data_IF_080949603396
#
_entry.id   IF_080949603396
#
_cell.length_a   1.000
_cell.length_b   1.000
_cell.length_c   1.000
_cell.angle_alpha   90.00
_cell.angle_beta   90.00
_cell.angle_gamma   90.00
#
_symmetry.space_group_name_H-M   'P 1'
#
loop_
_entity.id
_entity.type
_entity.pdbx_description
1 polymer ?
#
# COMPACT_ATOMS: atom_id res chain seq x y z
N UNK A 1 -16.09 -14.92 -8.68
CA UNK A 1 -16.01 -16.22 -7.42
C UNK A 1 -16.41 -15.63 -6.40
N UNK A 2 -17.52 -16.06 -6.12
CA UNK A 2 -18.02 -15.52 -4.64
C UNK A 2 -16.93 -16.36 -2.87
N UNK A 3 -17.26 -15.43 -2.33
CA UNK A 3 -16.13 -15.59 -1.36
C UNK A 3 -16.01 -16.64 -0.72
N UNK A 4 -16.92 -17.18 -0.28
CA UNK A 4 -17.24 -18.54 0.02
C UNK A 4 -16.55 -19.86 -0.43
N UNK A 5 -16.89 -19.67 -2.14
CA UNK A 5 -15.57 -20.36 -3.04
C UNK A 5 -14.45 -20.37 -2.78
N UNK A 6 -14.31 -19.31 -2.69
CA UNK A 6 -12.82 -18.82 -2.77
C UNK A 6 -11.88 -19.20 -1.42
N UNK A 7 -12.73 -19.23 -0.27
CA UNK A 7 -12.29 -19.90 0.86
C UNK A 7 -12.39 -21.49 0.92
N UNK A 8 -13.22 -22.04 0.41
CA UNK A 8 -13.34 -23.40 0.27
C UNK A 8 -12.57 -24.24 -1.44
N UNK A 9 -11.53 -23.70 -1.84
CA UNK A 9 -10.79 -23.59 -2.45
C UNK A 9 -9.25 -23.88 -1.76
N UNK A 10 -9.10 -22.56 -1.22
CA UNK A 10 -7.89 -22.13 -0.44
C UNK A 10 -7.79 -23.19 0.31
N UNK A 11 -8.87 -23.85 1.28
CA UNK A 11 -8.51 -25.01 2.06
C UNK A 11 -8.37 -26.24 1.60
N UNK A 12 -8.84 -26.54 0.45
CA UNK A 12 -8.86 -28.09 -0.66
C UNK A 12 -7.53 -27.70 -0.64
N UNK A 13 -6.81 -26.83 -0.84
CA UNK A 13 -5.27 -26.42 -1.40
C UNK A 13 -4.67 -26.37 -0.37
N UNK A 14 -5.23 -26.21 0.64
CA UNK A 14 -4.25 -26.22 2.16
C UNK A 14 -3.80 -27.67 2.43
N UNK A 15 -5.42 -28.25 2.42
CA UNK A 15 -5.28 -29.43 2.91
C UNK A 15 -5.00 -30.53 1.83
N UNK A 16 -4.48 -30.35 0.81
CA UNK A 16 -3.90 -31.35 0.06
C UNK A 16 -2.41 -31.24 -0.09
N UNK A 17 -1.96 -30.10 0.51
CA UNK A 17 -0.30 -29.80 0.69
C UNK A 17 0.41 -30.24 2.30
N UNK A 18 -0.49 -30.50 3.29
CA UNK A 18 -0.45 -30.84 4.86
C UNK A 18 -1.25 -32.38 4.92
N UNK A 19 -1.78 -32.59 4.16
CA UNK A 19 -1.99 -34.11 4.11
C UNK A 19 -1.15 -34.86 4.55
N UNK A 20 0.00 -35.14 4.48
CA UNK A 20 0.57 -36.04 4.36
C UNK A 20 0.80 -35.98 5.79
N UNK A 21 1.29 -35.13 6.91
CA UNK A 21 1.54 -34.09 8.01
C UNK A 21 0.90 -34.03 9.24
N UNK A 22 -0.15 -33.34 8.40
CA UNK A 22 -1.27 -33.09 9.81
C UNK A 22 -2.93 -32.85 9.29
N UNK A 23 -3.82 -32.76 9.83
CA UNK A 23 -5.05 -32.23 9.60
C UNK A 23 -4.84 -30.67 9.48
N UNK A 24 -5.42 -30.00 9.04
CA UNK A 24 -6.13 -28.22 9.24
C UNK A 24 -7.49 -27.95 9.70
N UNK A 25 -7.35 -27.34 10.55
CA UNK A 25 -8.53 -26.64 10.76
C UNK A 25 -8.97 -25.72 9.88
N UNK A 26 -10.52 -25.55 9.89
CA UNK A 26 -11.03 -24.69 9.08
C UNK A 26 -10.47 -23.15 9.24
N UNK A 27 -10.57 -22.90 8.07
CA UNK A 27 -9.67 -21.24 7.53
C UNK A 27 -10.49 -20.54 8.31
N UNK A 28 -10.03 -19.36 8.42
CA UNK A 28 -10.44 -18.20 9.23
C UNK A 28 -10.90 -16.86 8.05
N UNK A 29 -11.48 -16.58 7.32
CA UNK A 29 -11.94 -15.77 6.41
C UNK A 29 -12.12 -14.66 7.14
N UNK A 30 -12.28 -13.58 6.07
CA UNK A 30 -12.96 -12.54 6.47
C UNK A 30 -14.16 -12.61 6.76
N UNK A 31 -14.72 -10.88 7.33
CA UNK A 31 -15.90 -10.68 7.53
C UNK A 31 -16.23 -9.71 6.64
N UNK A 32 -15.51 -8.80 5.75
CA UNK A 32 -16.19 -8.34 4.95
C UNK A 32 -14.55 -8.56 3.69
N UNK A 33 -14.31 -8.87 2.71
CA UNK A 33 -13.39 -9.09 1.92
C UNK A 33 -12.98 -8.37 0.99
N UNK A 34 -14.07 -7.19 0.91
CA UNK A 34 -13.60 -5.47 0.21
C UNK A 34 -13.05 -4.50 0.88
N UNK A 35 -12.47 -3.44 0.13
CA UNK A 35 -11.39 -2.40 0.38
C UNK A 35 -10.60 -2.81 1.78
N UNK A 36 -10.01 -3.72 1.90
CA UNK A 36 -9.47 -3.79 3.61
C UNK A 36 -7.46 -3.81 2.76
N UNK A 37 -6.67 -3.32 1.24
CA UNK A 37 -5.87 -3.11 1.35
C UNK A 37 -5.55 -2.14 1.75
N UNK A 38 -4.79 -1.76 2.76
CA UNK A 38 -4.49 -0.59 3.34
C UNK A 38 -2.87 0.50 2.76
N UNK A 39 -2.55 -0.61 1.51
CA UNK A 39 -1.35 -0.11 0.93
C UNK A 39 -1.50 0.05 -0.52
N UNK A 40 -1.90 0.81 -1.31
CA UNK A 40 -2.01 0.85 -2.73
C UNK A 40 -1.10 1.80 -3.81
N UNK A 41 -0.64 1.34 -4.79
CA UNK A 41 0.14 1.95 -5.74
C UNK A 41 -0.09 1.88 -6.84
N UNK A 42 -0.60 3.13 -7.57
CA UNK A 42 -0.67 3.25 -9.00
C UNK A 42 0.54 3.95 -9.92
N UNK A 43 0.75 3.09 -10.84
CA UNK A 43 1.25 4.00 -11.96
C UNK A 43 0.22 4.80 -13.15
N UNK A 44 1.65 5.97 -13.33
CA UNK A 44 0.71 6.90 -13.93
C UNK A 44 1.48 7.24 -15.72
N UNK A 45 0.50 7.34 -16.45
CA UNK A 45 1.03 7.11 -18.10
C UNK A 45 0.04 8.31 -18.75
N UNK A 46 -0.02 8.28 -19.87
CA UNK A 46 -0.78 8.47 -21.07
C UNK A 46 -0.75 8.25 -21.89
N UNK A 47 -2.33 8.01 -22.09
CA UNK A 47 -2.74 7.55 -24.02
C UNK A 47 -2.12 8.59 -25.08
N UNK A 48 -2.31 7.59 -26.30
CA UNK A 48 -2.30 8.44 -27.36
C UNK A 48 -2.51 9.82 -27.76
N UNK A 49 -3.93 10.11 -27.56
CA UNK A 49 -4.48 11.54 -27.10
C UNK A 49 -4.01 12.54 -26.53
N UNK A 50 -3.13 12.14 -25.29
CA UNK A 50 -2.97 12.61 -24.28
C UNK A 50 -3.47 12.72 -23.15
N UNK A 51 -4.39 11.97 -22.88
CA UNK A 51 -5.06 11.62 -21.29
C UNK A 51 -4.32 11.10 -20.72
N UNK A 52 -4.39 11.38 -19.22
CA UNK A 52 -3.41 10.98 -18.08
C UNK A 52 -3.90 9.77 -17.64
N UNK A 53 -3.83 8.80 -17.68
CA UNK A 53 -4.25 7.50 -16.72
C UNK A 53 -3.49 6.98 -15.42
N UNK A 54 -4.16 6.10 -14.72
CA UNK A 54 -3.41 5.21 -13.86
C UNK A 54 -3.90 4.57 -13.36
N UNK A 55 -2.60 3.04 -12.99
CA UNK A 55 -3.24 1.91 -13.19
C UNK A 55 -2.18 0.60 -12.63
N UNK A 56 -2.05 -0.39 -13.12
CA UNK A 56 -1.18 -1.10 -12.82
C UNK A 56 -0.54 -1.72 -14.66
N UNK A 57 0.69 -1.69 -14.34
CA UNK A 57 1.33 -2.35 -15.27
C UNK A 57 0.80 -3.55 -15.89
N UNK A 58 0.54 -3.96 -16.97
CA UNK A 58 0.22 -5.30 -17.62
C UNK A 58 1.59 -5.96 -17.15
N UNK A 59 1.31 -7.12 -16.82
CA UNK A 59 2.58 -8.41 -16.84
C UNK A 59 3.52 -8.66 -17.83
N UNK A 60 5.04 -8.06 -17.44
CA UNK A 60 5.78 -8.50 -18.52
C UNK A 60 5.96 -7.03 -19.25
N UNK A 61 5.55 -5.71 -19.28
CA UNK A 61 5.32 -5.35 -20.09
C UNK A 61 5.35 -3.41 -19.32
N UNK A 62 5.42 -2.54 -20.28
CA UNK A 62 4.95 -0.86 -20.08
C UNK A 62 3.41 -0.88 -20.04
N UNK A 63 3.22 -1.59 -20.45
CA UNK A 63 1.29 -1.22 -21.06
C UNK A 63 0.63 -0.92 -19.52
N UNK A 64 0.06 0.52 -19.46
CA UNK A 64 -1.06 0.30 -18.33
C UNK A 64 -2.50 -0.02 -18.53
N UNK A 65 -2.65 -1.08 -18.14
CA UNK A 65 -4.48 -0.94 -17.72
C UNK A 65 -4.37 -0.13 -16.26
N UNK A 66 -6.06 0.49 -16.89
CA UNK A 66 -6.21 1.86 -16.23
C UNK A 66 -7.15 1.18 -15.16
N UNK A 67 -6.63 1.50 -14.38
CA UNK A 67 -7.59 1.54 -12.59
C UNK A 67 -8.30 2.45 -11.96
N UNK A 68 -9.87 2.46 -12.00
CA UNK A 68 -10.59 3.53 -11.59
C UNK A 68 -11.21 3.52 -10.42
N UNK A 69 -11.63 2.15 -9.99
CA UNK A 69 -11.87 1.39 -8.73
C UNK A 69 -11.29 0.07 -8.41
N UNK A 70 -10.73 -0.14 -7.45
CA UNK A 70 -10.41 -1.53 -6.93
C UNK A 70 -11.44 -2.38 -6.18
N UNK A 71 -11.86 -3.43 -6.24
CA UNK A 71 -12.37 -4.32 -5.17
C UNK A 71 -12.13 -4.27 -3.95
N UNK A 72 -10.56 -4.30 -3.70
CA UNK A 72 -9.78 -4.96 -2.33
C UNK A 72 -8.57 -3.56 -2.12
N UNK A 73 -9.22 -2.69 -2.85
CA UNK A 73 -7.45 -0.94 -2.54
C UNK A 73 -9.05 -0.52 -1.23
N UNK A 74 -8.26 -0.07 -0.26
CA UNK A 74 -8.97 1.26 0.14
C UNK A 74 -9.66 2.59 -0.63
N UNK A 75 -11.21 2.66 -0.71
CA UNK A 75 -12.00 3.96 -1.85
C UNK A 75 -10.60 5.21 -1.07
N UNK A 76 -10.58 5.77 -0.18
CA UNK A 76 -10.02 7.04 -0.17
C UNK A 76 -8.55 6.97 -0.86
N UNK A 77 -7.59 5.74 -1.03
CA UNK A 77 -6.64 5.41 -2.23
C UNK A 77 -6.93 6.02 -3.28
N UNK A 78 -8.07 5.38 -4.22
CA UNK A 78 -8.52 5.41 -5.85
C UNK A 78 -8.92 6.72 -5.52
N UNK A 79 -10.04 7.10 -5.20
CA UNK A 79 -10.01 8.99 -4.94
C UNK A 79 -8.91 9.45 -4.89
N UNK A 80 -8.14 9.34 -4.43
CA UNK A 80 -6.79 10.57 -4.37
C UNK A 80 -6.19 10.06 -5.46
N UNK A 81 -5.92 8.70 -6.16
CA UNK A 81 -4.93 8.61 -7.16
C UNK A 81 -5.87 9.37 -8.35
N UNK A 82 -7.62 9.21 -8.33
CA UNK A 82 -7.86 9.39 -9.40
C UNK A 82 -7.74 11.10 -9.49
N UNK A 83 -7.76 12.20 -8.27
CA UNK A 83 -7.91 13.67 -8.20
C UNK A 83 -6.49 14.09 -8.35
N UNK A 84 -5.19 13.19 -8.27
CA UNK A 84 -3.68 13.55 -8.67
C UNK A 84 -3.75 13.48 -10.11
N UNK A 85 -4.54 12.41 -11.09
CA UNK A 85 -4.98 12.49 -12.13
C UNK A 85 -5.42 13.83 -13.03
N UNK A 86 -6.22 14.99 -12.32
CA UNK A 86 -6.97 15.64 -12.60
C UNK A 86 -6.01 16.93 -12.18
N UNK A 87 -5.07 16.65 -10.89
CA UNK A 87 -4.24 17.72 -10.89
C UNK A 87 -3.31 17.62 -11.49
N UNK A 88 -2.33 16.55 -12.25
CA UNK A 88 -1.63 16.73 -12.98
C UNK A 88 -1.49 17.11 -14.32
N UNK A 89 -3.33 17.26 -14.95
CA UNK A 89 -3.61 17.61 -16.24
C UNK A 89 -3.52 19.42 -15.41
N UNK A 90 -4.40 19.76 -14.80
CA UNK A 90 -4.04 21.25 -14.66
C UNK A 90 -3.05 21.55 -14.25
N UNK A 91 -2.04 21.07 -13.72
CA UNK A 91 -0.52 22.15 -13.34
C UNK A 91 0.42 21.57 -14.65
N UNK A 92 -0.25 21.15 -15.19
CA UNK A 92 0.95 20.41 -16.50
C UNK A 92 1.55 19.84 -16.42
N UNK A 93 1.28 18.53 -15.26
CA UNK A 93 2.86 17.55 -15.03
C UNK A 93 2.57 16.67 -16.03
N UNK A 94 3.78 16.21 -16.56
CA UNK A 94 3.78 15.14 -17.60
C UNK A 94 3.93 13.98 -16.98
N UNK A 95 3.43 13.12 -17.05
CA UNK A 95 3.42 11.61 -16.38
C UNK A 95 5.04 11.10 -17.62
N UNK A 96 5.77 9.98 -16.45
CA UNK A 96 7.25 9.60 -16.81
C UNK A 96 6.56 8.33 -18.17
N UNK A 97 7.40 8.59 -18.70
CA UNK A 97 7.48 7.53 -19.63
C UNK A 97 9.03 6.56 -19.81
N UNK A 98 8.57 5.21 -19.11
CA UNK A 98 9.72 4.27 -19.36
C UNK A 98 10.49 3.72 -20.11
N UNK A 99 10.09 3.88 -21.59
CA UNK A 99 10.85 3.80 -22.60
C UNK A 99 11.59 4.44 -22.82
N UNK A 100 10.96 5.82 -22.65
CA UNK A 100 12.17 6.66 -23.61
C UNK A 100 12.44 7.65 -22.39
N UNK A 101 12.59 7.52 -21.19
CA UNK A 101 13.11 8.09 -20.06
C UNK A 101 12.03 9.74 -19.95
N UNK A 102 11.26 9.89 -20.62
CA UNK A 102 10.80 11.47 -20.63
C UNK A 102 9.51 11.65 -19.88
N UNK A 103 9.07 12.85 -19.01
CA UNK A 103 8.31 13.24 -18.15
C UNK A 103 9.35 13.25 -16.50
N UNK A 104 7.89 13.80 -16.04
CA UNK A 104 8.40 13.39 -14.53
C UNK A 104 7.65 12.98 -13.22
N UNK A 105 6.40 12.50 -13.60
CA UNK A 105 5.81 12.12 -12.96
C UNK A 105 5.60 10.62 -13.05
N UNK A 106 5.61 9.63 -11.74
CA UNK A 106 6.14 8.11 -12.32
C UNK A 106 4.95 7.26 -11.73
N UNK A 107 4.88 6.84 -9.77
CA UNK A 107 4.15 6.65 -9.34
C UNK A 107 3.18 7.49 -8.10
N UNK A 108 2.15 6.72 -7.67
CA UNK A 108 1.69 7.16 -6.74
C UNK A 108 1.92 6.20 -5.40
N UNK A 109 2.04 6.18 -4.01
CA UNK A 109 2.11 5.01 -3.20
C UNK A 109 1.11 5.87 -2.23
N UNK A 110 -0.20 5.04 -2.12
CA UNK A 110 -1.19 5.65 -0.45
C UNK A 110 -1.03 4.25 0.28
N UNK A 111 -1.22 4.74 1.54
CA UNK A 111 -0.76 4.15 3.18
C UNK A 111 -2.05 4.73 3.99
N UNK A 112 -3.03 3.96 4.06
CA UNK A 112 -3.98 4.30 4.67
C UNK A 112 -4.18 3.27 6.31
N UNK A 113 -4.03 4.18 7.21
CA UNK A 113 -4.30 3.75 8.88
C UNK A 113 -5.55 3.57 9.03
N UNK A 114 -6.03 1.74 9.24
CA UNK A 114 -6.81 1.47 9.56
C UNK A 114 -8.17 1.89 10.79
N UNK A 115 -7.11 1.62 11.64
CA UNK A 115 -7.72 2.33 13.00
C UNK A 115 -7.30 3.92 12.99
N UNK A 116 -6.34 4.41 12.71
CA UNK A 116 -5.87 5.69 12.85
C UNK A 116 -7.03 6.85 11.64
N UNK A 117 -7.18 6.08 10.77
CA UNK A 117 -7.90 7.19 9.67
C UNK A 117 -6.66 7.81 8.67
N UNK A 118 -5.48 7.66 9.20
CA UNK A 118 -4.45 8.44 8.88
C UNK A 118 -4.26 8.35 7.10
N UNK A 119 -3.53 9.58 6.87
CA UNK A 119 -3.57 8.84 5.46
C UNK A 119 -2.15 9.54 4.54
N UNK A 120 -1.19 8.91 3.79
CA UNK A 120 0.04 9.08 3.43
C UNK A 120 0.07 8.72 1.92
N UNK A 121 0.46 10.16 1.17
CA UNK A 121 0.80 9.94 0.04
C UNK A 121 2.06 10.26 -0.15
N UNK A 122 2.62 9.22 -0.50
CA UNK A 122 4.14 9.53 -1.87
C UNK A 122 3.88 9.44 -3.02
N UNK A 123 4.07 10.87 -3.30
CA UNK A 123 4.47 11.25 -5.64
C UNK A 123 5.72 10.37 -5.60
N UNK A 124 5.78 9.74 -6.18
CA UNK A 124 7.28 9.60 -7.19
C UNK A 124 7.43 10.18 -8.42
N UNK A 125 8.72 10.77 -8.22
CA UNK A 125 9.30 12.04 -9.52
C UNK A 125 10.71 10.90 -9.84
N UNK A 126 10.49 10.84 -11.41
CA UNK A 126 11.51 10.99 -12.06
C UNK A 126 13.09 12.34 -11.73
N UNK A 127 12.32 13.14 -11.18
CA UNK A 127 13.78 14.27 -10.74
C UNK A 127 12.86 14.69 -9.15
N UNK A 128 13.94 15.72 -8.51
CA UNK A 128 13.27 15.71 -7.68
C UNK A 128 12.78 17.00 -7.43
N UNK A 129 12.27 17.44 -8.49
CA UNK A 129 11.79 19.01 -8.37
C UNK A 129 10.13 18.65 -9.09
N UNK A 130 9.18 19.00 -8.28
CA UNK A 130 7.52 18.73 -8.41
C UNK A 130 7.72 20.48 -8.65
N UNK A 131 7.15 21.02 -9.99
CA UNK A 131 6.38 22.07 -10.26
C UNK A 131 5.32 22.66 -9.40
N UNK A 132 5.73 24.14 -8.76
CA UNK A 132 4.66 24.53 -8.14
C UNK A 132 4.30 23.44 -7.04
N UNK A 133 5.22 22.93 -6.14
CA UNK A 133 4.87 22.05 -5.09
C UNK A 133 4.06 22.39 -3.94
N UNK A 134 4.09 23.50 -3.68
CA UNK A 134 3.13 24.19 -2.39
C UNK A 134 1.96 24.24 -2.91
N UNK A 135 1.56 24.43 -4.19
CA UNK A 135 0.02 24.76 -4.73
C UNK A 135 -0.46 23.40 -5.36
N UNK A 136 0.52 22.57 -5.04
CA UNK A 136 -0.48 21.11 -5.57
C UNK A 136 -0.41 20.45 -4.39
N UNK A 137 0.37 20.18 -3.48
CA UNK A 137 -0.18 20.16 -2.33
C UNK A 137 -0.90 20.71 -1.67
N UNK A 138 -1.04 22.01 -1.55
CA UNK A 138 -2.48 22.71 -1.11
C UNK A 138 -3.73 21.99 -1.72
N UNK A 139 -3.58 22.67 -3.40
CA UNK A 139 -4.88 21.79 -4.04
C UNK A 139 -5.14 19.87 -3.44
N UNK A 140 -4.36 19.40 -3.08
CA UNK A 140 -4.70 17.86 -3.31
C UNK A 140 -5.28 17.84 -1.63
N UNK A 141 -4.94 18.44 -0.89
CA UNK A 141 -5.10 18.72 0.88
C UNK A 141 -6.60 18.92 0.95
N UNK A 142 -6.91 20.45 -0.23
CA UNK A 142 -8.15 20.71 -0.34
C UNK A 142 -9.48 19.77 -0.66
N UNK A 143 -8.90 19.03 -1.57
CA UNK A 143 -9.73 17.35 -2.20
C UNK A 143 -9.93 16.67 -0.79
N UNK A 144 -8.76 16.16 -0.16
CA UNK A 144 -8.57 15.31 0.62
C UNK A 144 -8.15 16.22 1.73
N UNK A 145 -8.73 16.21 3.01
CA UNK A 145 -8.21 17.40 3.74
C UNK A 145 -8.18 15.51 5.16
N UNK A 146 -8.32 14.76 4.91
CA UNK A 146 -7.85 13.54 5.41
C UNK A 146 -6.76 13.01 5.63
N UNK A 147 -5.38 13.23 4.26
CA UNK A 147 -4.32 13.30 4.08
C UNK A 147 -2.72 13.68 5.49
N UNK A 148 -2.76 13.42 5.97
CA UNK A 148 -1.66 13.08 7.28
C UNK A 148 -0.26 13.62 6.88
N UNK A 149 0.28 13.74 5.77
CA UNK A 149 1.52 13.12 5.30
C UNK A 149 1.53 13.23 3.75
N UNK A 150 2.28 13.86 3.32
CA UNK A 150 2.73 13.95 1.62
C UNK A 150 4.21 14.16 1.28
N UNK A 151 4.43 12.77 0.70
CA UNK A 151 6.48 12.71 0.86
C UNK A 151 6.56 12.71 -0.68
N UNK A 152 7.99 13.43 -1.09
CA UNK A 152 8.13 13.68 -2.97
C UNK A 152 9.41 11.99 -2.55
N UNK A 153 9.30 11.32 -4.10
CA UNK A 153 10.22 10.57 -3.47
C UNK A 153 10.96 10.60 -4.47
N UNK A 154 11.89 10.57 -5.00
CA UNK A 154 13.02 10.38 -6.14
C UNK A 154 12.85 9.00 -6.61
N UNK A 155 12.50 8.57 -7.70
CA UNK A 155 13.40 7.41 -8.33
C UNK A 155 13.48 7.84 -10.03
N UNK A 156 14.90 7.92 -10.13
CA UNK A 156 15.34 8.25 -11.50
C UNK A 156 15.83 6.98 -12.08
N UNK A 157 15.77 5.65 -11.57
CA UNK A 157 16.63 4.97 -12.40
C UNK A 157 15.76 3.78 -12.98
N UNK A 158 15.91 2.99 -13.75
CA UNK A 158 15.63 1.87 -14.60
C UNK A 158 15.37 0.74 -14.21
N UNK A 159 14.70 0.59 -13.35
CA UNK A 159 14.24 -0.38 -12.17
C UNK A 159 13.10 -0.64 -12.21
N UNK A 160 12.51 -1.90 -11.38
CA UNK A 160 11.13 -2.76 -11.12
C UNK A 160 10.67 -1.95 -9.77
N UNK A 161 11.65 -1.19 -8.80
CA UNK A 161 11.27 -0.48 -7.54
C UNK A 161 10.64 0.40 -7.61
N UNK A 162 9.60 0.83 -7.31
CA UNK A 162 8.61 1.95 -7.16
C UNK A 162 9.20 2.72 -6.48
N UNK A 163 9.97 2.62 -5.27
CA UNK A 163 10.53 4.20 -4.69
C UNK A 163 12.14 4.06 -4.53
N UNK A 164 12.09 5.19 -4.70
CA UNK A 164 14.04 5.29 -4.78
C UNK A 164 14.42 5.52 -3.23
N UNK A 165 15.82 6.08 -3.35
CA UNK A 165 16.58 6.36 -2.08
C UNK A 165 16.15 7.55 -1.75
N UNK A 166 15.68 8.94 -2.16
CA UNK A 166 15.50 9.83 -1.92
C UNK A 166 14.30 10.51 -1.75
N UNK A 167 13.96 10.52 -0.61
CA UNK A 167 12.64 11.48 -0.19
C UNK A 167 12.67 12.56 0.56
N UNK A 168 11.60 13.46 0.42
CA UNK A 168 11.93 14.69 0.75
C UNK A 168 9.92 14.85 1.90
N UNK A 169 9.86 15.40 2.51
CA UNK A 169 8.20 15.80 3.27
C UNK A 169 8.33 16.99 2.67
N UNK A 170 7.40 16.93 2.07
CA UNK A 170 6.09 17.90 1.54
C UNK A 170 5.26 18.38 2.47
N UNK A 171 4.47 17.67 3.17
CA UNK A 171 3.84 17.85 3.75
C UNK A 171 3.40 17.19 5.33
N UNK A 172 3.09 17.59 6.68
CA UNK A 172 3.20 16.41 7.60
C UNK A 172 4.88 15.73 8.40
N UNK A 173 4.27 14.96 8.97
CA UNK A 173 5.52 14.34 9.70
C UNK A 173 6.06 13.40 8.89
N UNK A 174 6.24 13.06 7.55
CA UNK A 174 6.50 11.83 7.00
C UNK A 174 6.46 10.62 7.22
N UNK A 175 5.48 10.15 8.17
CA UNK A 175 5.06 9.00 8.49
C UNK A 175 3.46 8.99 9.18
N UNK A 176 2.74 7.91 8.95
CA UNK A 176 1.75 7.40 9.75
C UNK A 176 1.55 6.82 10.92
N UNK A 177 0.87 7.00 11.55
CA UNK A 177 0.57 5.51 13.06
C UNK A 177 -0.61 5.42 12.58
N UNK A 178 -0.27 4.08 13.21
CA UNK A 178 -1.88 3.21 12.97
C UNK A 178 -1.46 1.76 14.17
N UNK A 179 -2.68 1.56 14.71
CA UNK A 179 -2.81 0.16 15.76
C UNK A 179 -3.14 -0.95 15.65
N UNK A 180 -2.50 -1.67 15.67
CA UNK A 180 -2.38 -3.08 15.32
C UNK A 180 -2.50 -4.04 16.88
N UNK A 181 -3.41 -5.02 17.11
CA UNK A 181 -3.34 -5.32 18.37
C UNK A 181 -2.99 -4.95 19.44
N UNK A 182 -3.62 -3.53 19.98
CA UNK A 182 -3.25 -2.48 20.80
C UNK A 182 -2.13 -2.08 21.20
N UNK A 183 -1.47 -2.05 19.84
CA UNK A 183 0.03 -1.38 20.19
C UNK A 183 0.33 -0.40 18.45
N UNK A 184 0.68 0.90 18.61
CA UNK A 184 1.00 1.42 17.76
C UNK A 184 2.02 1.77 17.41
N UNK A 185 1.88 1.59 16.04
CA UNK A 185 3.08 1.70 15.13
C UNK A 185 3.39 2.74 14.20
N UNK A 186 4.67 3.31 14.14
CA UNK A 186 5.27 4.47 13.20
C UNK A 186 5.26 3.28 11.67
N UNK A 187 4.41 3.65 10.82
CA UNK A 187 4.43 3.46 9.59
C UNK A 187 5.51 4.42 8.33
N UNK A 188 6.62 4.14 7.88
CA UNK A 188 6.95 5.01 6.83
C UNK A 188 6.53 4.49 5.27
N UNK A 189 7.13 5.45 4.43
CA UNK A 189 6.48 5.01 3.07
C UNK A 189 7.04 3.46 2.52
N UNK A 190 8.66 3.29 3.06
CA UNK A 190 9.26 2.29 2.68
C UNK A 190 9.06 0.81 3.74
N UNK A 191 8.51 1.34 5.32
CA UNK A 191 8.33 -0.18 5.70
C UNK A 191 7.47 -1.11 5.22
N UNK A 192 8.05 -2.31 5.80
CA UNK A 192 6.82 -3.13 5.84
C UNK A 192 5.44 -3.31 6.87
N UNK A 193 4.59 -3.10 6.30
CA UNK A 193 3.52 -3.25 7.02
C UNK A 193 2.03 -4.19 6.39
N UNK A 194 1.62 -5.00 7.19
CA UNK A 194 0.60 -6.36 6.87
C UNK A 194 -0.51 -5.04 5.55
N UNK A 195 -1.08 -5.47 4.98
CA UNK A 195 -2.29 -4.78 4.03
C UNK A 195 -3.34 -5.20 4.39
N UNK A 196 -3.64 -5.93 5.22
CA UNK A 196 -4.99 -6.39 5.71
C UNK A 196 -4.71 -6.96 7.23
N UNK A 197 -5.30 -5.45 7.51
CA UNK A 197 -5.11 -4.72 8.99
C UNK A 197 -5.78 -5.77 9.83
N UNK A 198 -7.19 -6.10 9.87
CA UNK A 198 -8.28 -7.48 10.57
C UNK A 198 -7.58 -8.21 10.08
N UNK A 199 -7.57 -8.70 9.28
CA UNK A 199 -7.21 -10.53 8.64
C UNK A 199 -5.29 -10.59 9.90
N UNK A 200 -4.63 -9.50 10.10
CA UNK A 200 -3.49 -9.66 10.50
C UNK A 200 -3.64 -9.94 11.87
N UNK A 201 -4.61 -8.75 12.69
CA UNK A 201 -4.81 -9.15 13.98
C UNK A 201 -5.72 -10.58 14.14
N UNK A 202 -6.43 -11.54 13.93
CA UNK A 202 -6.75 -12.50 13.48
C UNK A 202 -5.29 -13.26 13.49
N UNK A 203 -4.94 -13.02 12.43
CA UNK A 203 -3.09 -14.20 12.35
C UNK A 203 -2.48 -14.12 13.46
N UNK A 204 -1.81 -13.01 14.18
CA UNK A 204 -1.04 -12.39 15.15
C UNK A 204 -1.74 -13.26 16.54
N UNK A 205 -3.20 -12.72 16.70
CA UNK A 205 -3.58 -13.50 17.75
C UNK A 205 -3.71 -14.51 17.93
N UNK A 206 -3.92 -15.42 16.58
CA UNK A 206 -4.46 -16.93 17.05
C UNK A 206 -2.55 -17.41 16.52
N UNK A 207 -1.90 -17.20 16.22
CA UNK A 207 -0.12 -17.89 16.16
C UNK A 207 0.48 -17.21 17.74
N UNK A 208 -0.32 -16.22 18.26
CA UNK A 208 0.34 -16.20 20.03
C UNK A 208 0.05 -17.13 20.71
N UNK A 209 -1.73 -17.71 20.68
CA UNK A 209 -2.15 -18.35 21.33
C UNK A 209 -1.98 -19.86 21.45
N UNK A 210 -1.38 -20.46 19.89
CA UNK A 210 -0.89 -21.63 19.42
C UNK A 210 0.55 -21.64 20.32
N UNK A 211 1.58 -20.34 19.84
CA UNK A 211 2.86 -20.52 20.85
C UNK A 211 2.63 -20.34 22.20
N UNK A 212 1.34 -20.17 23.17
CA UNK A 212 1.50 -20.86 24.77
C UNK A 212 1.94 -19.87 25.38
N UNK A 213 2.73 -18.72 25.08
CA UNK A 213 3.43 -17.77 26.18
C UNK A 213 2.88 -17.66 27.03
N UNK A 214 3.83 -17.87 28.57
CA UNK A 214 3.63 -17.74 29.99
C UNK A 214 4.14 -16.55 30.10
N UNK A 215 4.66 -15.67 29.82
CA UNK A 215 5.67 -14.81 29.74
C UNK A 215 7.27 -14.95 30.35
N UNK A 216 7.69 -16.15 30.63
CA UNK A 216 8.72 -16.57 30.91
C UNK A 216 9.97 -17.13 29.99
N UNK A 217 9.35 -17.25 28.49
CA UNK A 217 9.63 -17.71 27.28
C UNK A 217 10.89 -16.60 27.18
N UNK A 218 11.74 -17.00 26.28
CA UNK A 218 12.74 -16.49 25.33
C UNK A 218 12.46 -16.14 23.71
N UNK A 219 11.70 -15.57 23.39
CA UNK A 219 11.21 -15.42 21.36
C UNK A 219 12.47 -14.70 21.12
N UNK A 220 12.87 -14.91 19.82
CA UNK A 220 13.68 -14.76 18.85
C UNK A 220 12.16 -14.44 17.62
N UNK A 221 12.48 -13.17 17.57
CA UNK A 221 11.68 -12.59 15.90
C UNK A 221 13.17 -12.61 14.89
N UNK A 222 13.39 -13.48 14.32
CA UNK A 222 14.83 -13.70 13.51
C UNK A 222 14.13 -12.74 12.16
N UNK A 223 13.60 -12.40 11.65
CA UNK A 223 12.83 -11.77 10.73
C UNK A 223 12.04 -10.58 10.98
N UNK A 224 12.35 -9.70 11.58
CA UNK A 224 11.56 -9.15 12.45
C UNK A 224 10.63 -7.77 11.38
N UNK A 225 11.42 -7.37 10.30
CA UNK A 225 11.19 -5.98 10.38
C UNK A 225 10.89 -4.81 10.72
N UNK A 226 9.51 -4.25 11.07
CA UNK A 226 9.43 -3.16 12.24
C UNK A 226 9.14 -3.90 13.14
N UNK A 227 9.39 -5.06 13.44
CA UNK A 227 8.89 -5.92 14.69
C UNK A 227 7.68 -5.78 15.21
N UNK A 228 6.71 -6.22 14.53
CA UNK A 228 4.46 -6.15 14.47
C UNK A 228 4.74 -7.08 15.30
N UNK A 229 5.25 -8.34 14.79
CA UNK A 229 4.82 -9.25 16.00
C UNK A 229 5.42 -9.59 17.07
N UNK A 230 6.77 -8.99 16.88
CA UNK A 230 7.62 -9.67 18.66
C UNK A 230 6.98 -8.75 19.46
N UNK A 231 6.58 -7.28 19.33
CA UNK A 231 6.35 -6.44 19.94
C UNK A 231 4.85 -6.94 20.42
N UNK A 232 3.61 -7.28 19.66
CA UNK A 232 2.70 -7.71 20.17
C UNK A 232 2.81 -9.34 21.15
N UNK A 233 3.19 -9.80 20.79
CA UNK A 233 3.81 -10.98 21.69
C UNK A 233 4.72 -10.74 22.58
N UNK A 234 4.93 -10.11 23.15
CA UNK A 234 5.53 -9.09 24.41
C UNK A 234 4.71 -9.30 25.25
#
# INVERSE_FOLDING_TARGET
MPYEEQLKQKQKQVNKLLKPYCNTEKIIGMENPFHYRNKVHAVFGHRKDGTVISGIYQQGTHFIVPVDECLIEDKRADAIIRDIRDLLKSFKIKTYNEDTGYGLFRHVLVRTGHHSGQVMVVLVLGSPILPSNNNFVKALRKLHPEITTIILNVNNQKTSMILGEKETVLYGKGYIEDELCGHIFRISSKSFYQVNTAQTEKLYTKAIELAGLTGKERVIDAYCGIGTIGLIAS
#
